data_IF_497599050651
#
_entry.id   IF_497599050651
#
_cell.length_a   1.000
_cell.length_b   1.000
_cell.length_c   1.000
_cell.angle_alpha   90.00
_cell.angle_beta   90.00
_cell.angle_gamma   90.00
#
_symmetry.space_group_name_H-M   'P 1'
#
loop_
_entity.id
_entity.type
_entity.pdbx_description
1 polymer ?
#
# COMPACT_ATOMS: atom_id res chain seq x y z
N UNK A 1 -7.35 -10.45 -23.57
CA UNK A 1 -6.63 -11.60 -22.86
C UNK A 1 -7.90 -12.41 -21.59
N UNK A 2 -7.91 -13.50 -21.42
CA UNK A 2 -8.66 -14.23 -20.14
C UNK A 2 -7.85 -15.51 -19.41
N UNK A 3 -7.82 -15.37 -18.12
CA UNK A 3 -7.17 -16.52 -17.76
C UNK A 3 -8.35 -16.67 -16.40
N UNK A 4 -8.03 -17.84 -16.22
CA UNK A 4 -8.96 -18.52 -15.17
C UNK A 4 -7.78 -19.30 -14.11
N UNK A 5 -8.72 -19.59 -12.74
CA UNK A 5 -7.40 -20.42 -12.36
C UNK A 5 -8.57 -20.96 -10.65
N UNK A 6 -7.75 -22.30 -10.72
CA UNK A 6 -8.60 -23.05 -9.46
C UNK A 6 -7.09 -23.53 -8.62
N UNK A 7 -7.08 -23.09 -7.33
CA UNK A 7 -6.52 -23.65 -6.33
C UNK A 7 -7.25 -24.43 -5.10
N UNK A 8 -6.94 -25.22 -4.53
CA UNK A 8 -6.62 -25.77 -3.08
C UNK A 8 -5.44 -25.86 -2.62
N UNK A 9 -6.26 -25.63 -1.22
CA UNK A 9 -4.68 -26.19 -0.02
C UNK A 9 -5.13 -27.38 0.73
N UNK A 10 -4.35 -28.21 0.97
CA UNK A 10 -3.97 -29.20 2.01
C UNK A 10 -3.22 -29.11 2.71
N UNK A 11 -3.62 -28.55 4.41
CA UNK A 11 -2.97 -28.82 5.53
C UNK A 11 -3.14 -30.14 6.44
N UNK A 12 -2.33 -30.64 6.91
CA UNK A 12 -2.48 -32.07 8.09
C UNK A 12 -2.60 -31.12 9.32
N UNK A 13 -3.62 -31.34 9.94
CA UNK A 13 -3.64 -30.78 11.45
C UNK A 13 -2.62 -30.37 12.11
N UNK A 14 -2.17 -29.55 11.90
CA UNK A 14 -0.70 -29.21 13.00
C UNK A 14 -1.44 -27.84 14.03
N UNK A 15 -1.11 -28.56 15.48
CA UNK A 15 -2.23 -27.61 16.03
C UNK A 15 -1.29 -26.30 16.12
N UNK A 16 -2.28 -24.93 16.08
CA UNK A 16 -1.33 -24.13 15.64
C UNK A 16 -0.91 -23.28 17.19
N UNK A 17 0.46 -23.31 17.88
CA UNK A 17 0.35 -22.57 19.36
C UNK A 17 -0.29 -21.25 18.39
N UNK A 18 -1.33 -20.56 19.13
CA UNK A 18 -1.55 -19.06 18.84
C UNK A 18 -0.75 -18.54 19.67
N UNK A 19 0.10 -17.49 19.07
CA UNK A 19 0.97 -16.28 19.50
C UNK A 19 0.02 -14.86 19.61
N UNK A 20 -0.62 -14.40 20.87
CA UNK A 20 -1.54 -13.88 21.15
C UNK A 20 -0.44 -12.50 20.89
N UNK A 21 -0.40 -12.02 20.19
CA UNK A 21 -0.15 -10.27 19.48
C UNK A 21 -1.20 -9.51 20.27
N UNK A 22 0.04 -9.01 21.10
CA UNK A 22 -1.06 -7.75 22.19
C UNK A 22 -0.65 -6.80 21.70
N UNK A 23 -2.19 -6.46 20.74
CA UNK A 23 -2.45 -5.33 19.89
C UNK A 23 -3.22 -4.86 20.78
N UNK A 24 -3.59 -3.06 21.07
CA UNK A 24 -4.07 -2.64 21.94
C UNK A 24 -5.24 -2.60 21.15
N UNK A 25 -6.40 -3.23 22.82
CA UNK A 25 -7.68 -2.98 22.22
C UNK A 25 -8.50 -1.98 22.53
N UNK A 26 -9.09 -1.77 21.33
CA UNK A 26 -10.31 -0.52 21.62
C UNK A 26 -11.50 -1.22 22.33
N UNK A 27 -11.48 -0.56 23.77
CA UNK A 27 -12.77 -0.79 24.64
C UNK A 27 -13.97 -0.54 24.06
N UNK A 28 -15.14 -1.65 23.84
CA UNK A 28 -16.62 -1.43 23.39
C UNK A 28 -16.97 -1.37 24.49
N UNK A 29 -17.91 -0.30 24.97
CA UNK A 29 -18.98 0.23 25.77
C UNK A 29 -20.37 -0.16 26.03
N UNK A 30 -20.39 -1.55 25.03
CA UNK A 30 -21.72 -2.14 25.02
C UNK A 30 -21.66 -3.03 25.93
N UNK A 31 -22.80 -3.58 26.59
CA UNK A 31 -23.36 -4.69 27.96
C UNK A 31 -23.08 -5.86 26.39
N UNK A 32 -22.34 -7.05 27.59
CA UNK A 32 -21.95 -8.30 27.07
C UNK A 32 -23.90 -8.98 26.25
N UNK A 33 -23.47 -8.94 24.96
CA UNK A 33 -25.03 -9.73 24.30
C UNK A 33 -24.89 -11.60 25.11
N UNK A 34 -25.74 -12.16 25.21
CA UNK A 34 -26.09 -13.29 25.81
C UNK A 34 -25.32 -14.03 24.77
N UNK A 35 -24.35 -14.93 24.99
CA UNK A 35 -23.76 -16.04 24.30
C UNK A 35 -24.97 -16.86 23.35
N UNK A 36 -25.30 -16.40 22.14
CA UNK A 36 -25.76 -17.27 20.99
C UNK A 36 -24.87 -18.45 21.01
N UNK A 37 -25.82 -19.88 21.17
CA UNK A 37 -24.71 -21.05 20.65
C UNK A 37 -24.62 -20.29 19.32
N UNK A 38 -22.98 -20.72 18.97
CA UNK A 38 -22.46 -20.47 17.03
C UNK A 38 -23.29 -21.85 16.64
N UNK A 39 -24.27 -22.00 16.02
CA UNK A 39 -24.37 -23.16 15.21
C UNK A 39 -23.37 -23.17 14.03
N UNK A 40 -22.22 -23.79 14.53
CA UNK A 40 -20.96 -24.85 13.65
C UNK A 40 -21.39 -24.63 12.31
N UNK A 41 -21.30 -23.94 11.23
CA UNK A 41 -21.20 -23.93 10.12
C UNK A 41 -20.12 -25.32 9.24
N UNK A 42 -21.15 -25.68 8.46
CA UNK A 42 -19.90 -26.49 8.37
C UNK A 42 -18.57 -26.36 7.37
N UNK A 43 -17.49 -26.70 7.69
CA UNK A 43 -16.21 -26.47 7.15
C UNK A 43 -16.67 -25.97 6.18
N UNK A 44 -16.34 -25.40 4.82
CA UNK A 44 -16.95 -24.65 3.87
C UNK A 44 -15.45 -24.61 3.21
N UNK A 45 -14.80 -25.26 2.08
CA UNK A 45 -13.96 -25.16 0.92
C UNK A 45 -12.54 -24.44 1.40
N UNK A 46 -11.73 -25.19 1.59
CA UNK A 46 -9.92 -24.54 1.32
C UNK A 46 -9.67 -24.58 -0.59
N UNK A 47 -10.52 -23.67 -0.81
CA UNK A 47 -11.00 -23.76 -2.52
C UNK A 47 -10.21 -22.01 -3.01
N UNK A 48 -9.60 -21.89 -3.27
CA UNK A 48 -9.84 -20.41 -3.90
C UNK A 48 -10.07 -20.69 -5.82
N UNK A 49 -10.66 -19.83 -6.12
CA UNK A 49 -11.15 -19.82 -7.57
C UNK A 49 -11.35 -18.41 -8.28
N UNK A 50 -10.81 -17.65 -9.28
CA UNK A 50 -10.98 -16.82 -10.47
C UNK A 50 -10.64 -16.42 -11.60
N UNK A 51 -11.22 -15.40 -12.21
CA UNK A 51 -10.87 -15.07 -13.12
C UNK A 51 -10.58 -13.88 -13.79
N UNK A 52 -10.15 -13.96 -15.01
CA UNK A 52 -9.70 -12.24 -15.46
C UNK A 52 -10.50 -12.12 -16.76
N UNK A 53 -10.53 -11.03 -17.63
CA UNK A 53 -10.52 -10.83 -18.82
C UNK A 53 -10.42 -9.26 -18.76
N UNK A 54 -9.45 -9.40 -19.68
CA UNK A 54 -8.89 -7.92 -20.10
C UNK A 54 -8.61 -7.60 -21.47
N UNK A 55 -9.05 -6.39 -21.72
CA UNK A 55 -9.28 -5.81 -23.40
C UNK A 55 -8.18 -5.07 -23.16
N UNK A 56 -6.66 -5.15 -23.78
CA UNK A 56 -5.84 -4.27 -23.73
C UNK A 56 -5.68 -4.11 -25.21
N UNK A 57 -5.86 -2.69 -25.45
CA UNK A 57 -5.73 -1.57 -25.95
C UNK A 57 -5.21 -0.34 -25.49
N UNK A 58 -4.76 0.40 -26.81
CA UNK A 58 -3.95 2.04 -26.66
C UNK A 58 -4.58 2.82 -26.24
N UNK A 59 -6.00 2.74 -27.35
CA UNK A 59 -6.86 3.96 -26.83
C UNK A 59 -8.23 3.44 -25.83
N UNK A 60 -8.35 2.58 -25.84
CA UNK A 60 -9.28 2.02 -24.86
C UNK A 60 -8.78 0.31 -24.06
N UNK A 61 -9.26 0.10 -22.85
CA UNK A 61 -8.67 -0.53 -21.99
C UNK A 61 -10.04 -1.05 -21.12
N UNK A 62 -10.36 -1.84 -20.49
CA UNK A 62 -11.13 -2.90 -19.53
C UNK A 62 -10.21 -4.13 -19.21
N UNK A 63 -10.32 -3.74 -18.09
CA UNK A 63 -10.23 -5.66 -16.87
C UNK A 63 -11.12 -5.68 -15.95
N UNK A 64 -11.78 -6.98 -16.04
CA UNK A 64 -12.45 -7.57 -15.31
C UNK A 64 -12.46 -8.49 -14.61
N UNK A 65 -12.40 -8.41 -13.19
CA UNK A 65 -11.43 -9.78 -12.39
C UNK A 65 -12.56 -10.00 -11.26
N UNK A 66 -12.78 -11.26 -11.12
CA UNK A 66 -13.46 -11.79 -10.04
C UNK A 66 -12.47 -12.73 -9.43
N UNK A 67 -12.45 -13.07 -8.50
CA UNK A 67 -12.06 -14.26 -7.44
C UNK A 67 -12.89 -14.36 -6.11
N UNK A 68 -13.18 -15.64 -5.68
CA UNK A 68 -13.28 -16.41 -4.00
C UNK A 68 -12.71 -16.74 -3.57
N UNK A 69 -11.90 -16.89 -2.22
CA UNK A 69 -11.04 -17.38 -1.24
C UNK A 69 -12.07 -18.08 -0.31
N UNK A 70 -11.98 -19.36 -0.26
CA UNK A 70 -12.34 -19.85 0.87
C UNK A 70 -12.18 -19.36 2.45
N UNK A 71 -12.83 -19.85 3.46
CA UNK A 71 -12.52 -19.54 4.76
C UNK A 71 -11.29 -20.97 5.22
N UNK A 72 -10.98 -21.52 4.95
CA UNK A 72 -10.09 -22.78 5.29
C UNK A 72 -8.98 -22.66 4.24
N UNK A 73 -8.51 -21.54 3.35
CA UNK A 73 -7.61 -21.53 2.53
C UNK A 73 -6.47 -21.12 2.34
N UNK A 74 -5.94 -22.03 2.95
CA UNK A 74 -3.90 -22.19 3.34
C UNK A 74 -3.13 -22.84 2.52
N UNK A 75 -2.38 -21.60 1.56
CA UNK A 75 -1.22 -22.19 0.70
C UNK A 75 -0.22 -22.14 1.51
N UNK A 76 0.64 -23.19 1.75
CA UNK A 76 1.67 -23.44 2.33
C UNK A 76 2.79 -22.74 1.95
N UNK A 77 3.31 -22.24 0.81
CA UNK A 77 4.23 -21.06 0.05
C UNK A 77 3.60 -19.79 -0.42
N UNK A 78 2.01 -19.36 0.20
CA UNK A 78 1.82 -18.22 -0.36
C UNK A 78 0.93 -17.47 0.96
N UNK A 79 0.96 -16.10 0.79
CA UNK A 79 0.57 -15.71 1.93
C UNK A 79 -1.07 -15.30 1.08
N UNK A 80 -2.28 -15.27 1.98
CA UNK A 80 -3.37 -15.16 1.66
C UNK A 80 -3.66 -13.44 2.40
N UNK A 81 -3.92 -12.19 1.97
CA UNK A 81 -4.55 -11.50 2.57
C UNK A 81 -5.55 -10.98 3.19
N UNK A 82 -6.65 -12.01 2.93
CA UNK A 82 -8.06 -12.16 3.16
C UNK A 82 -9.11 -12.94 2.55
N UNK A 83 -8.76 -13.85 3.75
CA UNK A 83 -9.95 -15.31 3.57
C UNK A 83 -11.53 -14.65 3.79
N UNK A 84 -11.95 -15.80 3.17
CA UNK A 84 -13.58 -15.62 3.52
C UNK A 84 -14.35 -14.59 2.55
N UNK A 85 -13.73 -14.64 1.45
CA UNK A 85 -13.84 -13.25 0.91
C UNK A 85 -14.30 -13.53 -0.89
N UNK A 86 -14.78 -12.66 -1.17
CA UNK A 86 -15.29 -12.83 -3.37
C UNK A 86 -14.97 -11.57 -3.36
N UNK A 87 -14.27 -10.92 -4.76
CA UNK A 87 -14.14 -9.91 -4.96
C UNK A 87 -14.46 -9.51 -6.04
N UNK A 88 -14.64 -8.43 -6.84
CA UNK A 88 -15.33 -8.04 -8.01
C UNK A 88 -14.64 -7.06 -8.18
N UNK A 89 -13.10 -6.68 -8.96
CA UNK A 89 -12.74 -5.46 -9.68
C UNK A 89 -12.96 -5.11 -11.18
N UNK A 90 -12.91 -4.10 -11.74
CA UNK A 90 -12.70 -3.50 -12.57
C UNK A 90 -12.45 -2.27 -12.76
N UNK A 91 -11.86 -2.40 -14.13
CA UNK A 91 -11.58 -0.86 -14.51
C UNK A 91 -11.32 -0.86 -16.06
N UNK A 92 -11.67 0.54 -16.45
CA UNK A 92 -11.93 1.09 -17.34
C UNK A 92 -10.88 2.27 -18.01
N UNK A 93 -10.83 2.22 -18.67
CA UNK A 93 -9.48 3.10 -19.12
C UNK A 93 -9.77 3.82 -20.37
N UNK A 94 -9.74 5.48 -20.72
CA UNK A 94 -9.93 5.92 -22.19
C UNK A 94 -8.70 6.88 -22.27
N UNK A 95 -7.56 6.65 -23.42
CA UNK A 95 -6.80 7.31 -23.66
C UNK A 95 -6.12 7.96 -24.78
N UNK A 96 -6.60 9.02 -24.97
CA UNK A 96 -7.10 9.77 -26.32
C UNK A 96 -5.37 10.74 -26.68
N UNK A 97 -5.02 10.80 -27.60
CA UNK A 97 -3.90 11.36 -27.98
C UNK A 97 -4.03 12.36 -29.37
N UNK A 98 -4.40 13.64 -28.56
CA UNK A 98 -4.89 14.70 -29.52
C UNK A 98 -3.77 14.98 -30.44
N UNK A 99 -4.15 15.47 -31.77
CA UNK A 99 -3.21 15.80 -32.63
C UNK A 99 -2.87 17.62 -32.49
N UNK A 100 -1.81 17.94 -32.15
CA UNK A 100 -1.31 19.48 -32.41
C UNK A 100 -2.29 19.86 -31.43
N UNK A 101 -2.60 19.62 -30.02
CA UNK A 101 -3.12 20.17 -29.17
C UNK A 101 -2.07 20.96 -27.73
N UNK A 102 -1.73 22.20 -27.85
CA UNK A 102 -0.88 22.41 -26.74
C UNK A 102 0.51 21.86 -27.01
N UNK A 103 0.74 21.53 -25.29
CA UNK A 103 1.91 20.37 -25.33
C UNK A 103 1.31 19.26 -24.81
N UNK A 104 0.00 19.04 -25.24
CA UNK A 104 -0.48 17.29 -24.80
C UNK A 104 0.22 16.09 -25.26
N UNK A 105 0.91 15.18 -24.84
CA UNK A 105 0.42 14.14 -25.57
C UNK A 105 -0.24 12.86 -25.97
N UNK A 106 -0.70 12.81 -24.32
CA UNK A 106 -2.10 12.44 -23.56
C UNK A 106 -3.03 12.67 -22.87
N UNK A 107 -4.37 12.18 -23.08
CA UNK A 107 -4.97 12.49 -21.97
C UNK A 107 -5.23 10.99 -21.69
N UNK A 108 -5.51 11.05 -20.30
CA UNK A 108 -5.95 9.50 -19.91
C UNK A 108 -7.60 9.56 -18.80
N UNK A 109 -8.33 9.06 -19.30
CA UNK A 109 -9.71 8.99 -18.19
C UNK A 109 -9.75 7.59 -17.66
N UNK A 110 -10.06 7.16 -16.70
CA UNK A 110 -10.26 6.25 -16.13
C UNK A 110 -11.33 6.15 -14.44
N UNK A 111 -11.90 4.49 -14.79
CA UNK A 111 -12.95 4.80 -13.66
C UNK A 111 -12.19 3.33 -13.70
N UNK A 112 -11.96 3.23 -11.88
CA UNK A 112 -12.13 1.75 -11.52
C UNK A 112 -12.90 1.44 -10.48
N UNK A 113 -13.37 0.32 -9.66
CA UNK A 113 -13.82 -0.49 -9.05
C UNK A 113 -13.63 -1.52 -8.77
N UNK A 114 -13.39 -1.64 -6.83
CA UNK A 114 -13.34 -2.71 -6.28
C UNK A 114 -14.37 -2.94 -5.50
N UNK A 115 -15.17 -4.39 -5.15
CA UNK A 115 -16.00 -4.41 -4.06
C UNK A 115 -15.47 -5.91 -3.04
N UNK A 116 -16.02 -5.64 -1.88
CA UNK A 116 -15.45 -7.26 -1.54
C UNK A 116 -16.48 -7.23 -0.25
N UNK A 117 -17.27 -8.50 -0.62
CA UNK A 117 -17.97 -9.27 0.03
C UNK A 117 -17.66 -10.29 1.00
N UNK A 118 -17.95 -10.47 2.19
CA UNK A 118 -18.42 -12.16 2.53
C UNK A 118 -18.52 -13.11 1.63
N UNK A 119 -18.30 -14.03 2.16
CA UNK A 119 -18.99 -15.47 1.70
C UNK A 119 -20.46 -15.78 1.58
N UNK A 120 -21.31 -14.72 2.54
CA UNK A 120 -23.00 -14.81 2.87
C UNK A 120 -23.28 -13.20 1.82
N UNK A 121 -22.30 -12.79 0.78
CA UNK A 121 -22.35 -11.54 0.17
C UNK A 121 -23.06 -10.56 0.78
N UNK A 122 -22.38 -10.31 1.84
CA UNK A 122 -22.27 -9.09 2.58
C UNK A 122 -21.40 -8.03 2.21
N UNK A 123 -21.46 -6.32 1.85
CA UNK A 123 -20.44 -6.41 1.24
C UNK A 123 -19.40 -5.30 2.57
N UNK A 124 -18.11 -5.91 2.08
CA UNK A 124 -17.20 -5.31 4.01
C UNK A 124 -16.68 -4.40 3.08
N UNK A 125 -15.79 -4.15 2.10
CA UNK A 125 -15.33 -2.92 1.71
C UNK A 125 -15.77 -2.05 0.54
N UNK A 126 -15.89 -1.57 -0.10
CA UNK A 126 -16.09 -0.99 -1.58
C UNK A 126 -14.95 -0.11 -2.12
N UNK A 127 -14.51 0.62 -3.13
CA UNK A 127 -13.55 1.29 -3.24
C UNK A 127 -14.02 1.58 -5.10
N UNK A 128 -14.29 2.97 -5.05
CA UNK A 128 -14.36 3.38 -6.59
C UNK A 128 -13.38 4.92 -7.19
N UNK A 129 -12.87 4.92 -7.94
CA UNK A 129 -11.86 5.64 -8.20
C UNK A 129 -11.92 6.34 -9.69
N UNK A 130 -12.17 7.56 -10.13
CA UNK A 130 -12.35 8.46 -10.96
C UNK A 130 -10.78 9.32 -11.09
N UNK A 131 -10.69 8.99 -12.64
CA UNK A 131 -9.51 10.04 -13.04
C UNK A 131 -10.39 11.32 -14.01
N UNK A 132 -10.73 12.19 -13.84
CA UNK A 132 -11.62 13.01 -14.30
C UNK A 132 -10.66 13.94 -15.56
N UNK A 133 -10.10 14.22 -14.99
CA UNK A 133 -8.48 14.47 -15.13
C UNK A 133 -7.02 13.94 -15.26
N UNK A 134 -6.63 13.43 -16.84
CA UNK A 134 -5.16 13.38 -16.29
C UNK A 134 -4.11 13.40 -17.54
N UNK A 135 -3.11 14.30 -17.47
CA UNK A 135 -2.66 14.93 -18.37
C UNK A 135 -1.04 14.56 -18.37
N UNK A 136 -0.36 14.30 -19.90
CA UNK A 136 0.67 13.95 -19.69
C UNK A 136 1.19 14.77 -20.70
N UNK A 137 2.37 15.32 -20.85
CA UNK A 137 2.92 16.92 -21.19
C UNK A 137 3.67 15.95 -22.43
N UNK A 138 4.63 16.45 -23.68
CA UNK A 138 5.39 15.81 -24.59
C UNK A 138 6.38 15.67 -23.48
N UNK A 139 7.06 16.50 -22.73
CA UNK A 139 8.25 16.62 -21.43
C UNK A 139 8.02 15.65 -20.79
N UNK A 140 6.73 15.16 -20.79
CA UNK A 140 6.59 13.65 -19.89
C UNK A 140 6.26 14.52 -18.23
N UNK A 141 5.51 15.54 -18.15
CA UNK A 141 5.40 15.98 -17.13
C UNK A 141 3.37 15.53 -16.88
N UNK A 142 3.05 15.32 -15.57
CA UNK A 142 1.67 14.73 -15.77
C UNK A 142 1.08 15.77 -14.72
N UNK A 143 0.14 16.22 -14.97
CA UNK A 143 -1.21 16.94 -14.16
C UNK A 143 -2.30 16.19 -13.45
N UNK A 144 -2.85 15.54 -12.63
CA UNK A 144 -4.15 14.74 -12.83
C UNK A 144 -4.96 15.25 -11.15
N UNK A 145 -5.88 14.74 -11.40
CA UNK A 145 -7.15 14.75 -10.23
C UNK A 145 -7.25 13.12 -10.10
N UNK A 146 -7.95 12.99 -9.04
CA UNK A 146 -8.86 11.57 -8.48
C UNK A 146 -9.93 12.06 -7.96
N UNK A 147 -11.11 11.35 -7.80
CA UNK A 147 -12.07 11.28 -6.86
C UNK A 147 -12.39 10.04 -6.27
N UNK A 148 -12.21 10.09 -5.05
CA UNK A 148 -12.18 8.53 -4.82
C UNK A 148 -13.97 8.67 -4.00
N UNK A 149 -14.51 7.30 -4.11
CA UNK A 149 -15.70 6.85 -2.95
C UNK A 149 -15.53 5.62 -2.61
N UNK A 150 -15.03 5.46 -1.35
CA UNK A 150 -14.76 4.63 -0.14
C UNK A 150 -15.85 4.02 0.66
N UNK A 151 -16.13 2.58 1.00
CA UNK A 151 -16.81 1.99 1.58
C UNK A 151 -15.74 1.37 2.58
N UNK A 152 -16.26 1.27 3.41
CA UNK A 152 -16.02 0.10 4.98
C UNK A 152 -16.78 0.02 6.66
N UNK A 153 -16.75 -1.38 6.11
CA UNK A 153 -17.96 -1.97 7.72
C UNK A 153 -17.03 -2.37 8.75
N UNK A 154 -16.59 -2.09 9.30
CA UNK A 154 -15.94 -2.87 10.47
C UNK A 154 -16.84 -3.54 11.09
N UNK A 155 -16.44 -4.61 11.73
CA UNK A 155 -17.15 -5.47 12.76
C UNK A 155 -16.94 -5.10 14.01
N UNK A 156 -15.66 -4.79 14.32
CA UNK A 156 -15.00 -4.31 15.40
C UNK A 156 -14.47 -2.77 15.47
N UNK A 157 -14.40 -1.99 16.64
CA UNK A 157 -13.55 -1.45 16.47
C UNK A 157 -12.21 -1.34 16.33
N UNK A 158 -11.16 -0.47 15.78
CA UNK A 158 -10.07 -0.81 15.58
C UNK A 158 -9.38 0.88 16.04
N UNK A 159 -8.13 0.73 16.08
CA UNK A 159 -6.72 1.95 16.29
C UNK A 159 -6.68 2.45 14.98
N UNK A 160 -6.76 3.83 14.82
CA UNK A 160 -6.81 4.53 13.42
C UNK A 160 -5.13 5.71 14.24
N UNK A 161 -4.89 5.44 15.61
CA UNK A 161 -3.69 6.50 15.80
C UNK A 161 -3.29 5.76 17.22
N UNK A 162 -2.14 5.21 17.12
CA UNK A 162 -1.38 4.50 18.37
C UNK A 162 -1.21 5.65 19.45
N UNK A 163 -1.21 6.42 19.36
CA UNK A 163 -0.47 7.97 19.70
C UNK A 163 -1.43 9.09 20.62
N UNK A 164 -2.67 8.85 20.17
CA UNK A 164 -3.62 9.68 20.55
C UNK A 164 -5.00 8.64 21.61
N UNK A 165 -4.57 7.53 21.00
CA UNK A 165 -5.48 6.02 21.54
C UNK A 165 -6.64 6.49 20.48
N UNK A 166 -6.69 6.88 19.36
CA UNK A 166 -8.41 7.17 18.50
C UNK A 166 -9.04 6.03 17.92
N UNK A 167 -9.87 5.29 18.08
CA UNK A 167 -10.65 4.05 17.64
C UNK A 167 -11.75 4.55 16.35
N UNK A 168 -12.18 4.11 15.55
CA UNK A 168 -12.91 3.84 14.93
C UNK A 168 -13.87 2.97 15.41
N UNK A 169 -14.71 2.96 16.05
CA UNK A 169 -15.99 2.29 16.04
C UNK A 169 -16.60 1.22 15.04
N UNK A 170 -17.54 0.01 15.37
CA UNK A 170 -17.59 -0.65 14.10
C UNK A 170 -19.11 -0.13 13.50
N UNK A 171 -19.49 -0.14 12.07
CA UNK A 171 -20.38 0.48 11.98
C UNK A 171 -20.00 0.10 10.41
N UNK A 172 -21.59 1.01 9.43
CA UNK A 172 -21.08 1.00 8.19
C UNK A 172 -20.76 2.29 7.42
N UNK A 173 -19.45 2.41 6.69
CA UNK A 173 -19.22 3.77 6.74
C UNK A 173 -18.61 4.05 4.98
N UNK A 174 -19.61 5.15 4.09
CA UNK A 174 -18.87 5.59 2.76
C UNK A 174 -18.45 7.51 3.13
N UNK A 175 -17.62 7.18 2.35
CA UNK A 175 -17.19 8.75 2.08
C UNK A 175 -16.33 8.85 1.06
N UNK A 176 -16.33 10.21 0.37
CA UNK A 176 -15.60 10.60 -0.63
C UNK A 176 -14.87 11.22 -0.07
N UNK A 177 -13.59 11.33 -1.13
CA UNK A 177 -12.06 12.28 -1.45
C UNK A 177 -11.99 12.55 -2.62
N UNK A 178 -10.66 13.50 -2.78
CA UNK A 178 -10.65 14.32 -3.90
C UNK A 178 -9.07 14.74 -3.63
N UNK A 179 -8.13 14.04 -4.71
CA UNK A 179 -6.83 14.39 -4.66
C UNK A 179 -6.57 15.10 -5.73
N UNK A 180 -5.80 16.12 -5.63
CA UNK A 180 -4.62 16.63 -7.56
C UNK A 180 -3.42 16.31 -7.24
N UNK A 181 -3.05 16.75 -8.51
CA UNK A 181 -1.66 16.35 -8.27
C UNK A 181 -0.40 16.75 -9.77
N UNK A 182 0.48 16.91 -9.12
CA UNK A 182 1.61 17.16 -10.43
C UNK A 182 2.63 16.56 -10.46
N UNK A 183 3.19 16.36 -11.35
CA UNK A 183 4.81 15.39 -11.13
C UNK A 183 5.37 15.74 -12.31
N UNK A 184 6.88 15.84 -11.91
CA UNK A 184 7.67 16.69 -13.51
C UNK A 184 8.46 15.37 -13.65
N UNK A 185 8.57 15.46 -14.96
CA UNK A 185 9.55 13.93 -15.60
C UNK A 185 10.17 13.51 -15.30
N UNK A 186 10.47 12.36 -15.00
CA UNK A 186 11.65 11.70 -14.39
C UNK A 186 12.98 11.80 -15.24
N UNK A 187 13.44 12.11 -16.20
CA UNK A 187 13.91 12.72 -17.23
C UNK A 187 15.31 13.84 -16.70
N UNK A 188 14.70 14.71 -16.14
CA UNK A 188 15.09 15.91 -15.54
C UNK A 188 16.04 15.63 -14.32
N UNK A 189 17.23 16.10 -14.40
CA UNK A 189 17.60 16.55 -13.39
C UNK A 189 17.38 16.39 -11.69
N UNK A 190 16.32 17.14 -11.79
CA UNK A 190 15.43 17.37 -10.75
C UNK A 190 14.04 16.63 -10.62
N UNK A 191 13.45 15.90 -10.62
CA UNK A 191 12.07 15.39 -10.51
C UNK A 191 11.60 15.69 -9.00
N UNK A 192 9.99 16.39 -9.35
CA UNK A 192 9.60 16.80 -8.31
C UNK A 192 7.87 16.37 -8.18
N UNK A 193 7.55 15.72 -7.48
CA UNK A 193 5.86 15.31 -7.42
C UNK A 193 5.23 15.67 -5.99
N UNK A 194 3.65 16.39 -6.61
CA UNK A 194 3.16 17.36 -5.62
C UNK A 194 1.89 16.54 -5.53
N UNK A 195 1.25 16.55 -4.49
CA UNK A 195 -0.10 15.87 -3.87
C UNK A 195 -0.62 16.01 -3.05
N UNK A 196 -1.99 16.90 -3.40
CA UNK A 196 -2.81 17.28 -2.18
C UNK A 196 -4.19 16.28 -1.78
N UNK A 197 -4.46 16.12 -0.66
CA UNK A 197 -5.96 14.60 -1.26
C UNK A 197 -6.89 15.57 0.33
N UNK A 198 -7.91 15.77 -0.32
CA UNK A 198 -8.92 16.29 0.80
C UNK A 198 -10.16 15.34 0.98
N UNK A 199 -11.04 15.65 1.96
CA UNK A 199 -12.34 15.11 1.77
C UNK A 199 -12.63 14.44 3.28
N UNK A 200 -13.63 13.32 2.87
CA UNK A 200 -14.30 12.52 4.09
C UNK A 200 -13.44 11.45 4.66
N UNK A 201 -13.02 11.08 5.70
CA UNK A 201 -12.49 10.06 5.86
C UNK A 201 -13.52 9.37 7.34
N UNK A 202 -14.00 8.17 7.02
CA UNK A 202 -15.00 7.77 7.87
C UNK A 202 -15.96 8.37 7.92
N UNK A 203 -16.51 8.77 9.11
CA UNK A 203 -17.46 10.28 9.90
C UNK A 203 -16.89 11.44 10.00
N UNK A 204 -15.60 11.78 9.84
CA UNK A 204 -15.12 12.77 9.90
C UNK A 204 -14.12 13.45 8.30
N UNK A 205 -12.91 14.23 9.08
CA UNK A 205 -12.45 14.47 7.32
C UNK A 205 -10.82 13.96 7.48
N UNK A 206 -10.45 14.10 6.09
CA UNK A 206 -9.19 14.29 5.99
C UNK A 206 -7.99 15.00 4.92
N UNK A 207 -7.04 15.40 5.29
CA UNK A 207 -6.27 16.37 4.86
C UNK A 207 -4.64 16.08 4.50
N UNK A 208 -4.44 15.73 3.50
CA UNK A 208 -2.79 14.84 3.32
C UNK A 208 -2.60 15.59 1.96
N UNK A 209 -1.42 15.95 2.41
CA UNK A 209 -0.01 16.45 1.49
C UNK A 209 1.16 15.46 1.21
N UNK A 210 1.24 14.83 -0.03
CA UNK A 210 2.26 14.02 -0.33
C UNK A 210 3.45 14.75 -1.26
N UNK A 211 4.60 15.52 -0.76
CA UNK A 211 5.99 15.67 -1.90
C UNK A 211 6.84 15.01 -1.90
N UNK A 212 7.43 14.60 -3.07
CA UNK A 212 8.85 14.20 -3.68
C UNK A 212 9.50 14.89 -4.34
N UNK A 213 10.83 14.61 -3.85
CA UNK A 213 11.63 15.58 -4.63
C UNK A 213 12.96 14.31 -4.56
N UNK A 214 13.41 14.14 -6.29
CA UNK A 214 14.67 13.54 -6.10
C UNK A 214 15.49 14.51 -7.20
N UNK A 215 16.82 13.99 -6.78
CA UNK A 215 18.21 15.02 -7.64
C UNK A 215 18.90 13.63 -7.88
N UNK A 216 19.37 13.91 -9.51
CA UNK A 216 20.15 13.04 -9.75
C UNK A 216 21.03 13.63 -10.65
N UNK A 217 22.52 13.97 -10.04
CA UNK A 217 23.27 15.10 -10.76
C UNK A 217 24.28 14.11 -11.90
N UNK A 218 24.00 12.63 -11.40
CA UNK A 218 24.69 11.52 -12.33
C UNK A 218 24.54 10.54 -12.34
N UNK A 219 25.13 9.14 -13.02
CA UNK A 219 24.71 8.13 -13.02
C UNK A 219 25.15 7.52 -11.82
N UNK A 220 26.41 7.83 -10.84
CA UNK A 220 26.75 7.56 -9.64
C UNK A 220 25.83 7.75 -8.58
N UNK A 221 25.41 9.10 -8.71
CA UNK A 221 24.73 9.13 -6.87
C UNK A 221 23.10 9.53 -7.56
N UNK A 222 22.24 9.22 -6.47
CA UNK A 222 20.71 9.75 -6.46
C UNK A 222 20.62 10.26 -4.85
N UNK A 223 19.87 11.20 -4.96
CA UNK A 223 19.07 11.42 -3.53
C UNK A 223 17.52 11.52 -3.79
N UNK A 224 16.61 11.19 -3.11
CA UNK A 224 15.00 11.37 -2.84
C UNK A 224 14.89 11.33 -1.57
N UNK A 225 14.37 12.43 -1.71
CA UNK A 225 13.35 12.67 -0.43
C UNK A 225 12.01 12.66 -0.17
N UNK A 226 11.58 12.58 0.36
CA UNK A 226 9.73 12.17 0.62
C UNK A 226 8.98 12.53 1.64
N UNK A 227 8.48 13.50 1.44
CA UNK A 227 7.66 13.89 3.21
C UNK A 227 5.95 13.73 2.41
N UNK A 228 5.37 13.34 4.12
CA UNK A 228 3.90 12.73 3.88
C UNK A 228 3.07 13.79 5.17
N UNK A 229 2.46 14.30 5.21
CA UNK A 229 1.14 14.95 6.42
C UNK A 229 0.26 14.79 6.01
N UNK A 230 -0.52 13.93 7.10
CA UNK A 230 -1.63 13.75 6.95
C UNK A 230 -1.90 14.22 8.03
N UNK A 231 -3.38 14.83 7.94
CA UNK A 231 -4.30 15.47 9.48
C UNK A 231 -5.58 15.13 9.53
N UNK A 232 -6.11 14.46 10.33
CA UNK A 232 -7.37 13.68 10.21
C UNK A 232 -8.09 14.21 11.66
N UNK A 233 -9.15 14.20 11.10
CA UNK A 233 -10.70 15.09 12.43
C UNK A 233 -11.53 14.40 12.29
N UNK A 234 -11.47 13.37 13.36
CA UNK A 234 -12.90 12.39 13.18
C UNK A 234 -13.86 13.14 15.07
N UNK A 235 -14.93 12.50 14.93
CA UNK A 235 -16.13 12.64 16.42
C UNK A 235 -14.99 12.18 17.69
N UNK A 236 -14.11 11.07 17.33
CA UNK A 236 -13.28 10.74 18.35
C UNK A 236 -11.58 11.25 18.83
N UNK A 237 -11.72 12.27 17.65
CA UNK A 237 -10.47 13.48 17.85
C UNK A 237 -9.79 13.68 16.91
N UNK A 238 -9.04 14.25 17.26
CA UNK A 238 -8.09 14.90 15.99
C UNK A 238 -6.41 14.12 15.84
N UNK A 239 -5.82 13.82 14.57
CA UNK A 239 -4.58 13.61 14.59
C UNK A 239 -3.85 13.96 13.40
N UNK A 240 -2.50 13.69 13.71
CA UNK A 240 -1.37 14.68 12.51
C UNK A 240 -0.55 13.21 12.77
N UNK A 241 -0.67 12.92 11.19
CA UNK A 241 0.73 11.93 11.14
C UNK A 241 1.81 12.27 9.62
N UNK A 242 3.18 11.98 10.16
CA UNK A 242 4.32 12.91 9.18
C UNK A 242 4.98 11.11 8.96
N UNK A 243 5.06 11.30 7.60
CA UNK A 243 6.16 10.55 7.44
C UNK A 243 7.27 11.35 6.41
N UNK A 244 8.20 11.06 6.85
CA UNK A 244 9.49 11.88 6.10
C UNK A 244 10.64 10.50 5.88
N UNK A 245 11.16 10.87 4.68
CA UNK A 245 12.19 9.64 4.18
C UNK A 245 13.28 10.71 3.49
N UNK A 246 14.59 9.76 3.61
CA UNK A 246 15.78 10.46 2.48
C UNK A 246 16.13 9.01 2.47
N UNK A 247 16.35 9.04 0.92
CA UNK A 247 16.62 7.54 0.57
C UNK A 247 18.24 8.19 -0.56
N UNK A 248 19.22 8.16 -0.46
CA UNK A 248 20.50 7.76 -1.26
C UNK A 248 20.90 6.77 -1.84
N UNK A 249 21.40 7.00 -2.88
CA UNK A 249 22.19 5.69 -3.87
C UNK A 249 23.62 6.15 -4.38
N UNK A 250 24.56 5.88 -4.14
CA UNK A 250 26.07 5.38 -4.83
C UNK A 250 26.37 4.47 -5.61
N UNK A 251 26.07 4.04 -7.03
CA UNK A 251 26.36 3.76 -8.12
C UNK A 251 27.82 3.51 -8.12
N UNK A 252 28.30 3.43 -7.39
CA UNK A 252 30.07 3.13 -7.82
C UNK A 252 30.31 2.65 -9.02
N UNK A 253 30.05 1.53 -9.47
CA UNK A 253 30.11 0.96 -10.51
C UNK A 253 28.66 -0.05 -10.97
N UNK A 254 28.46 -0.69 -12.03
CA UNK A 254 27.43 -1.27 -12.43
C UNK A 254 27.20 -2.62 -11.42
N UNK A 255 28.43 -2.93 -10.70
CA UNK A 255 28.61 -4.11 -9.77
C UNK A 255 28.27 -4.01 -8.15
N UNK A 256 28.79 -2.80 -7.95
CA UNK A 256 28.72 -2.31 -6.84
C UNK A 256 28.04 -0.79 -6.61
N UNK A 257 27.03 -1.33 -5.79
CA UNK A 257 26.30 -0.30 -5.44
C UNK A 257 25.75 0.13 -3.38
N UNK A 258 25.66 1.03 -3.41
CA UNK A 258 25.48 1.54 -1.62
C UNK A 258 24.61 2.38 -1.68
N UNK A 259 23.32 2.02 -1.04
CA UNK A 259 22.12 2.79 -0.46
C UNK A 259 21.90 2.78 0.43
N UNK A 260 21.45 3.97 0.76
CA UNK A 260 21.01 4.80 2.20
C UNK A 260 19.49 4.88 2.48
N UNK A 261 18.53 4.81 3.80
CA UNK A 261 17.42 5.02 3.76
C UNK A 261 17.51 5.47 5.03
N UNK A 262 17.07 6.61 5.15
CA UNK A 262 16.75 7.10 6.74
C UNK A 262 15.08 7.80 6.90
N UNK A 263 14.28 7.15 7.45
CA UNK A 263 12.89 6.89 8.11
C UNK A 263 12.58 7.57 9.24
N UNK A 264 12.20 8.88 8.96
CA UNK A 264 10.68 8.96 9.98
C UNK A 264 9.74 8.76 10.03
N UNK A 265 8.98 8.48 11.24
CA UNK A 265 7.21 8.84 11.39
C UNK A 265 7.19 8.74 12.42
N UNK A 266 6.21 9.74 13.21
CA UNK A 266 5.45 10.93 14.26
C UNK A 266 4.59 9.78 14.73
N UNK A 267 3.63 9.08 14.65
CA UNK A 267 2.86 8.23 14.92
C UNK A 267 4.25 7.03 15.99
N UNK A 268 4.08 7.31 17.11
CA UNK A 268 5.03 6.53 17.82
C UNK A 268 6.59 6.98 18.07
N UNK A 269 6.74 8.60 17.30
CA UNK A 269 8.09 9.54 17.19
C UNK A 269 9.51 8.29 16.56
N UNK A 270 9.40 7.37 15.85
CA UNK A 270 10.31 6.32 15.31
C UNK A 270 11.53 7.00 13.98
N UNK A 271 12.47 6.41 14.18
CA UNK A 271 13.69 6.78 13.38
C UNK A 271 14.18 5.51 12.70
N UNK A 272 14.30 4.98 11.68
CA UNK A 272 14.66 4.27 11.21
C UNK A 272 15.81 4.50 10.44
N UNK A 273 17.07 4.01 10.38
CA UNK A 273 18.23 3.94 9.56
C UNK A 273 18.48 2.54 8.49
N UNK A 274 18.46 2.42 7.21
CA UNK A 274 19.05 1.07 6.88
C UNK A 274 20.31 1.73 5.56
N UNK A 275 21.50 0.99 6.12
CA UNK A 275 22.30 1.02 4.58
C UNK A 275 22.71 -0.53 4.48
N UNK A 276 22.45 -0.24 2.95
CA UNK A 276 23.10 -1.77 2.43
C UNK A 276 24.03 -1.63 0.78
N UNK A 277 25.27 -2.26 1.23
CA UNK A 277 26.16 -2.12 0.61
C UNK A 277 25.68 -3.79 -0.49
N UNK A 278 26.09 -3.75 -1.26
CA UNK A 278 25.45 -4.82 -2.80
C UNK A 278 26.74 -4.64 -3.80
N UNK A 279 27.50 -5.88 -3.69
CA UNK A 279 28.28 -6.43 -4.54
C UNK A 279 28.20 -7.28 -5.54
N UNK A 280 28.13 -7.34 -6.64
CA UNK A 280 28.52 -8.36 -7.30
C UNK A 280 29.81 -8.50 -8.33
N UNK A 281 30.87 -9.74 -7.32
CA UNK A 281 32.10 -9.35 -7.20
C UNK A 281 32.40 -10.45 -8.58
N UNK A 282 31.77 -11.60 -9.40
CA UNK A 282 31.54 -12.05 -10.17
C UNK A 282 30.51 -12.38 -10.58
N UNK A 283 29.70 -12.24 -12.26
CA UNK A 283 28.76 -12.62 -12.74
C UNK A 283 27.90 -13.90 -11.66
N UNK A 284 26.93 -13.14 -11.27
CA UNK A 284 25.96 -14.19 -10.56
C UNK A 284 26.32 -14.85 -9.57
N UNK A 285 27.20 -13.64 -8.94
CA UNK A 285 28.06 -13.84 -7.05
C UNK A 285 28.32 -12.69 -6.58
N UNK A 286 27.40 -12.75 -5.47
CA UNK A 286 26.91 -11.74 -4.54
C UNK A 286 27.43 -11.29 -3.25
N UNK A 287 27.58 -10.19 -2.89
CA UNK A 287 28.22 -9.82 -1.68
C UNK A 287 27.17 -8.84 -1.29
N UNK A 288 26.26 -8.91 -0.13
CA UNK A 288 25.50 -8.01 0.66
C UNK A 288 25.73 -7.78 2.24
N UNK A 289 25.87 -6.38 2.67
CA UNK A 289 26.03 -6.15 3.80
C UNK A 289 25.21 -5.22 4.19
N UNK A 290 23.88 -5.37 5.46
CA UNK A 290 23.36 -4.42 5.47
C UNK A 290 23.49 -4.07 6.77
N UNK A 291 23.10 -3.02 7.51
CA UNK A 291 23.22 -2.26 8.26
C UNK A 291 21.41 -1.85 8.99
N UNK A 292 20.63 -2.36 10.14
CA UNK A 292 19.56 -1.86 10.18
C UNK A 292 19.26 -1.23 11.66
N UNK A 293 19.05 0.06 11.95
CA UNK A 293 18.90 0.69 13.13
C UNK A 293 17.66 1.38 13.48
N UNK A 294 17.14 1.17 14.50
CA UNK A 294 16.10 1.45 15.43
C UNK A 294 16.64 2.32 16.00
N UNK A 295 15.30 3.77 16.25
CA UNK A 295 15.73 4.74 17.14
C UNK A 295 14.34 5.26 17.47
N UNK A 296 14.06 5.39 19.04
CA UNK A 296 12.72 5.82 19.60
C UNK A 296 13.13 6.89 19.80
N UNK A 297 12.43 7.81 20.18
CA UNK A 297 12.13 9.07 21.22
C UNK A 297 11.02 8.88 22.20
N UNK A 298 11.88 8.55 23.54
CA UNK A 298 11.24 8.14 24.53
C UNK A 298 12.00 9.16 25.82
N UNK A 299 10.49 10.10 26.06
CA UNK A 299 10.84 11.43 26.97
C UNK A 299 11.63 12.59 26.22
N UNK A 300 11.63 12.37 25.26
CA UNK A 300 12.82 13.35 24.79
C UNK A 300 14.21 13.05 24.49
N UNK A 301 14.54 11.86 24.62
CA UNK A 301 15.95 11.11 24.67
C UNK A 301 15.77 9.87 23.35
N UNK A 302 16.81 10.41 22.72
CA UNK A 302 16.96 9.66 21.34
C UNK A 302 17.98 7.94 22.01
N UNK A 303 16.69 6.93 21.89
CA UNK A 303 16.88 5.09 22.30
C UNK A 303 17.07 4.48 21.18
N UNK A 304 18.37 3.60 21.23
CA UNK A 304 18.32 2.42 20.32
C UNK A 304 17.63 1.13 20.56
N UNK A 305 16.64 1.40 19.87
CA UNK A 305 15.70 -0.13 20.13
C UNK A 305 16.48 -1.36 19.41
N UNK A 306 16.60 -1.15 18.19
CA UNK A 306 17.41 -2.09 17.66
C UNK A 306 18.60 -1.99 16.38
N UNK A 307 19.23 -2.71 16.73
CA UNK A 307 20.46 -2.62 15.68
C UNK A 307 21.01 -4.13 15.38
N UNK A 308 20.37 -4.34 13.78
CA UNK A 308 21.38 -5.93 13.17
C UNK A 308 22.18 -5.10 12.01
N UNK A 309 23.13 -6.15 11.91
CA UNK A 309 24.32 -5.95 11.21
C UNK A 309 24.07 -7.88 10.13
N UNK A 310 23.74 -7.76 9.20
CA UNK A 310 23.20 -8.57 8.06
C UNK A 310 24.62 -8.88 7.12
N UNK A 311 25.10 -10.20 6.85
CA UNK A 311 26.25 -10.17 5.97
C UNK A 311 26.01 -11.72 5.41
N UNK A 312 25.52 -11.56 3.81
CA UNK A 312 25.17 -12.53 3.02
C UNK A 312 26.31 -12.37 1.94
N UNK A 313 26.60 -14.04 1.38
CA UNK A 313 27.35 -13.98 0.41
C UNK A 313 27.05 -15.19 -0.37
N UNK A 314 26.53 -14.85 -1.35
CA UNK A 314 25.98 -15.72 -2.49
C UNK A 314 26.46 -16.31 -4.00
N UNK A 315 27.55 -17.38 -3.61
CA UNK A 315 28.41 -18.17 -5.17
C UNK A 315 27.53 -18.58 -6.11
N UNK A 316 28.32 -18.44 -7.56
CA UNK A 316 27.36 -19.07 -8.72
C UNK A 316 28.79 -19.45 -9.63
N UNK A 317 28.42 -20.65 -9.24
CA UNK A 317 29.34 -21.98 -10.02
C UNK A 317 28.97 -22.40 -11.03
N UNK A 318 29.44 -21.78 -12.40
CA UNK A 318 29.18 -22.53 -13.55
C UNK A 318 30.43 -23.34 -14.04
N UNK A 319 29.86 -24.63 -14.12
CA UNK A 319 30.51 -26.18 -14.76
C UNK A 319 30.55 -25.62 -16.00
#
# INVERSE_FOLDING_TARGET
QSNLWILSSWNEEGESEEEESEEGECEDDQPPETAGVALQHPKESSLSFGGNIELPNDLYSANLQFFQVGEDFDPALAFVRRESVRAYISEFSYKPRPKNFYDIRQLFFSYSNSFYTNLDDELETASHSLYPLYIYTNDGDKLWSRVSYEHDAPTEPFEVSRSEEICIPAGDYWWPSYKVGIDTSSKRLIEFELSYEFGKYYDGSLSAWEAEIAVRPSSFFSIRADYELQSISLPQGDFKERLASIKTRFSLSPQLNWSNLLQYYSDGDQLGFQSRIHWEYTPGSNLYLVLNQGIDRNEGRLRWTESELAFKIGLSLRF
#
